data_IF_791381528024
#
_entry.id   IF_791381528024
#
_cell.length_a   1.000
_cell.length_b   1.000
_cell.length_c   1.000
_cell.angle_alpha   90.00
_cell.angle_beta   90.00
_cell.angle_gamma   90.00
#
_symmetry.space_group_name_H-M   'P 1'
#
loop_
_entity.id
_entity.type
_entity.pdbx_description
1 polymer ?
#
# COMPACT_ATOMS: atom_id res chain seq x y z
N UNK A 1 -8.94 8.90 8.55
CA UNK A 1 -7.28 8.53 8.03
C UNK A 1 -6.41 9.85 8.01
N UNK A 2 -5.19 9.64 8.45
CA UNK A 2 -3.97 10.01 8.57
C UNK A 2 -3.31 11.11 7.48
N UNK A 3 -3.43 12.04 7.07
CA UNK A 3 -2.91 12.64 6.28
C UNK A 3 -1.61 11.95 6.10
N UNK A 4 -1.22 11.50 6.63
CA UNK A 4 -0.01 10.41 6.30
C UNK A 4 0.25 9.12 5.03
N UNK A 5 -0.95 8.73 6.00
CA UNK A 5 -1.70 7.12 4.76
C UNK A 5 -2.24 7.56 3.43
N UNK A 6 -2.74 8.70 3.38
CA UNK A 6 -3.39 9.48 1.79
C UNK A 6 -1.71 9.62 1.01
N UNK A 7 -0.96 10.22 1.88
CA UNK A 7 0.31 10.54 0.95
C UNK A 7 1.05 9.12 0.62
N UNK A 8 1.65 8.44 1.32
CA UNK A 8 2.15 7.01 1.09
C UNK A 8 1.15 6.06 0.15
N UNK A 9 -0.79 6.13 0.11
CA UNK A 9 -1.17 5.41 -1.19
C UNK A 9 -1.37 6.10 -2.13
N UNK A 10 -0.72 7.88 -2.46
CA UNK A 10 -0.55 8.14 -3.44
C UNK A 10 0.98 7.63 -4.29
N UNK A 11 1.75 7.89 -3.31
CA UNK A 11 3.38 6.91 -3.76
C UNK A 11 2.81 5.95 -4.27
N UNK A 12 2.48 4.97 -3.84
CA UNK A 12 1.91 3.52 -4.00
C UNK A 12 1.05 3.34 -5.64
N UNK A 13 0.15 3.98 -5.34
CA UNK A 13 -0.47 4.01 -6.89
C UNK A 13 -0.02 4.49 -7.86
N UNK A 14 1.22 5.07 -7.92
CA UNK A 14 1.99 5.74 -8.68
C UNK A 14 2.82 4.56 -9.39
N UNK A 15 3.55 3.80 -8.23
CA UNK A 15 4.09 2.81 -8.76
C UNK A 15 3.57 1.35 -9.64
N UNK A 16 2.44 1.40 -8.74
CA UNK A 16 1.31 0.53 -9.11
C UNK A 16 0.77 0.62 -10.53
N UNK A 17 0.23 1.77 -11.06
CA UNK A 17 -0.49 2.73 -12.42
C UNK A 17 1.43 2.79 -13.03
N UNK A 18 2.57 2.63 -12.71
CA UNK A 18 3.99 2.88 -13.78
C UNK A 18 4.21 1.09 -13.91
N UNK A 19 3.70 -0.08 -13.69
CA UNK A 19 3.65 -1.18 -13.55
C UNK A 19 5.30 -2.10 -12.94
N UNK A 20 5.58 -1.02 -11.82
CA UNK A 20 6.73 -0.92 -11.04
C UNK A 20 6.98 -1.72 -9.81
N UNK A 21 6.43 -2.91 -10.00
CA UNK A 21 6.31 -3.67 -8.95
C UNK A 21 7.19 -4.16 -7.94
N UNK A 22 8.74 -3.97 -8.31
CA UNK A 22 9.49 -3.99 -7.66
C UNK A 22 9.93 -2.87 -6.59
N UNK A 23 9.09 -1.70 -7.39
CA UNK A 23 9.57 -0.65 -6.63
C UNK A 23 8.56 -0.67 -5.69
N UNK A 24 7.32 -0.63 -5.91
CA UNK A 24 6.33 -0.79 -4.62
C UNK A 24 6.37 -1.85 -3.92
N UNK A 25 7.05 -3.10 -3.67
CA UNK A 25 7.76 -3.57 -3.06
C UNK A 25 9.20 -3.12 -2.11
N UNK A 26 9.73 -3.04 -2.87
CA UNK A 26 11.23 -2.12 -2.18
C UNK A 26 10.24 -0.78 -1.36
N UNK A 27 9.49 -0.19 -1.47
CA UNK A 27 8.76 0.78 -0.88
C UNK A 27 7.92 0.41 0.39
N UNK A 28 7.18 -0.45 -0.26
CA UNK A 28 6.44 -1.10 1.35
C UNK A 28 7.84 -1.56 2.48
N UNK A 29 8.30 -2.45 1.65
CA UNK A 29 9.78 -2.71 2.90
C UNK A 29 10.13 -1.76 3.31
N UNK A 30 10.69 -1.11 2.93
CA UNK A 30 12.01 0.28 3.24
C UNK A 30 11.09 1.59 3.98
N UNK A 31 10.07 1.63 3.62
CA UNK A 31 9.54 2.78 4.38
C UNK A 31 8.24 2.50 4.87
N UNK A 32 7.50 1.21 4.72
CA UNK A 32 6.22 1.34 5.59
C UNK A 32 6.59 0.25 6.58
N UNK A 33 7.80 -0.24 6.29
CA UNK A 33 8.35 -1.00 7.37
C UNK A 33 6.98 -2.99 7.21
N UNK A 34 6.27 -2.70 6.31
CA UNK A 34 5.72 -4.31 5.79
C UNK A 34 6.16 -4.99 5.33
N UNK A 35 6.31 -6.37 6.48
CA UNK A 35 7.05 -7.67 6.13
C UNK A 35 6.45 -8.22 4.45
N UNK A 36 7.45 -8.80 4.00
CA UNK A 36 7.42 -9.37 2.85
C UNK A 36 6.25 -10.34 2.30
N UNK A 37 5.80 -10.93 3.72
CA UNK A 37 4.50 -12.07 3.24
C UNK A 37 2.85 -11.44 3.18
N UNK A 38 3.14 -10.20 3.48
CA UNK A 38 2.04 -9.60 3.31
C UNK A 38 2.13 -7.88 1.93
N UNK A 39 2.99 -8.02 1.72
CA UNK A 39 3.07 -7.11 0.52
C UNK A 39 2.42 -7.72 -0.99
N UNK A 40 2.17 -8.86 -1.24
CA UNK A 40 1.59 -9.23 -1.88
C UNK A 40 -0.10 -9.11 -1.84
N UNK A 41 -0.56 -9.78 -0.74
CA UNK A 41 -1.48 -9.26 -0.01
C UNK A 41 -2.30 -7.95 -0.31
N UNK A 42 -1.34 -7.24 0.13
CA UNK A 42 -1.92 -5.50 -0.08
C UNK A 42 -1.80 -5.19 -1.97
N UNK A 43 -1.09 -5.79 -2.64
CA UNK A 43 -1.17 -5.39 -4.08
C UNK A 43 -2.03 -6.10 -4.35
N UNK A 44 -2.82 -7.52 -4.27
CA UNK A 44 -3.80 -8.46 -4.91
C UNK A 44 -5.32 -7.55 -4.51
N UNK A 45 -5.24 -6.72 -3.18
CA UNK A 45 -6.09 -6.15 -2.96
C UNK A 45 -6.41 -4.94 -3.52
N UNK A 46 -5.46 -4.46 -3.93
CA UNK A 46 -5.18 -3.25 -4.38
C UNK A 46 -5.88 -3.08 -5.85
N UNK A 47 -5.33 -4.72 -6.71
CA UNK A 47 -5.61 -4.65 -7.53
C UNK A 47 -7.09 -5.05 -7.97
N UNK A 48 -7.89 -5.67 -6.74
CA UNK A 48 -9.22 -5.84 -6.61
C UNK A 48 -10.25 -4.37 -6.42
N UNK A 49 -9.30 -3.28 -6.76
CA UNK A 49 -10.11 -2.24 -6.10
C UNK A 49 -11.23 -1.90 -7.43
N UNK A 50 -12.47 -1.43 -7.53
CA UNK A 50 -13.18 -1.32 -8.62
C UNK A 50 -13.22 0.34 -9.08
N UNK A 51 -12.21 0.96 -8.18
CA UNK A 51 -11.90 1.92 -8.10
C UNK A 51 -10.08 2.66 -7.14
N UNK A 52 -8.94 2.21 -7.97
CA UNK A 52 -8.03 2.75 -7.72
C UNK A 52 -7.57 4.19 -7.22
N UNK A 53 -8.16 4.09 -5.98
CA UNK A 53 -8.40 5.70 -5.60
C UNK A 53 -6.97 5.98 -4.17
N UNK A 54 -6.43 7.11 -3.82
CA UNK A 54 -5.53 6.85 -2.64
C UNK A 54 -5.96 6.80 -1.50
N UNK A 55 -7.21 7.13 -1.21
CA UNK A 55 -8.39 6.91 -0.19
C UNK A 55 -8.52 5.48 0.12
N UNK A 56 -8.79 4.58 -0.93
CA UNK A 56 -8.82 3.40 -0.70
C UNK A 56 -8.44 2.42 -0.46
N UNK A 57 -6.75 3.20 -1.41
CA UNK A 57 -5.68 2.12 -0.64
C UNK A 57 -4.99 2.63 0.36
N UNK A 58 -5.52 3.78 0.92
CA UNK A 58 -4.66 4.26 2.18
C UNK A 58 -5.74 3.62 3.52
N UNK A 59 -6.41 3.10 3.26
CA UNK A 59 -7.61 2.31 3.87
C UNK A 59 -7.40 1.05 3.86
N UNK A 60 -6.48 -0.01 3.16
CA UNK A 60 -5.67 -1.25 2.76
C UNK A 60 -4.34 -0.97 3.90
N UNK A 61 -3.53 -0.04 3.71
CA UNK A 61 -2.42 0.25 4.25
C UNK A 61 -2.39 0.22 5.87
N UNK A 62 -3.49 0.98 6.52
CA UNK A 62 -3.97 1.22 7.33
C UNK A 62 -4.70 0.51 8.31
N UNK A 63 -5.37 -0.96 7.57
CA UNK A 63 -5.92 -1.82 8.26
C UNK A 63 -4.43 -3.26 8.47
N UNK A 64 -3.63 -3.03 7.68
CA UNK A 64 -1.94 -3.83 7.82
C UNK A 64 -1.03 -3.02 9.06
N UNK A 65 -1.15 -2.12 8.84
CA UNK A 65 -0.19 -0.95 9.59
C UNK A 65 -0.99 -1.40 11.14
N UNK A 66 -2.18 -1.95 11.66
CA UNK A 66 -3.01 -1.79 12.81
C UNK A 66 -2.47 -2.83 13.05
N UNK A 67 -2.82 -4.09 12.43
CA UNK A 67 -2.63 -5.53 12.37
C UNK A 67 -1.12 -6.06 13.09
N UNK A 68 -0.09 -4.91 12.12
CA UNK A 68 1.30 -5.78 13.08
C UNK A 68 1.53 -4.89 14.11
N UNK A 69 0.70 -4.33 14.87
CA UNK A 69 0.88 -3.73 16.14
C UNK A 69 0.46 -4.52 17.34
N UNK A 70 -0.73 -5.53 16.71
CA UNK A 70 -1.06 -6.20 17.95
C UNK A 70 -0.28 -7.90 18.06
#
# INVERSE_FOLDING_TARGET
MSATWKYQARLLKQMIDSNNETQAHLYMERLLLFPVDIQDQIIEEISHLPHCSSDAIANILGHYSIQELK
#
